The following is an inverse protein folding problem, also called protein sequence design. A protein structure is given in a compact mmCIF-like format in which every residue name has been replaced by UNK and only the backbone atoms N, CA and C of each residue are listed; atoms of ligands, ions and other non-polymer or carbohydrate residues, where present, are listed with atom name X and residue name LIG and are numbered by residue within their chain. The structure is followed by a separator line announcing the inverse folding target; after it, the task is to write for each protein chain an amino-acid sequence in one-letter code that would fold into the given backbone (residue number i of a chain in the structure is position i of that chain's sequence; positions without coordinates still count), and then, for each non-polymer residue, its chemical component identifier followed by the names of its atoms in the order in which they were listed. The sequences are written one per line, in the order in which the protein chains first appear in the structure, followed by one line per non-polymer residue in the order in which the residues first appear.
data_IF_870430706283
#
_entry.id   IF_870430706283
#
_cell.length_a   1.000
_cell.length_b   1.000
_cell.length_c   1.000
_cell.angle_alpha   90.00
_cell.angle_beta   90.00
_cell.angle_gamma   90.00
#
_symmetry.space_group_name_H-M   'P 1'
#
loop_
_entity.id
_entity.type
_entity.pdbx_description
1 polymer ?
#
# COMPACT_ATOMS: atom_id res chain seq x y z
N UNK A 1 -24.41 -15.64 55.87
CA UNK A 1 -24.22 -15.93 54.67
C UNK A 1 -24.51 -15.28 53.95
N UNK A 2 -23.72 -14.80 52.87
CA UNK A 2 -22.84 -15.49 51.32
C UNK A 2 -23.84 -15.95 50.62
N UNK A 3 -24.09 -14.98 49.69
CA UNK A 3 -24.53 -15.00 48.22
C UNK A 3 -24.80 -13.76 47.37
N UNK A 4 -22.49 -13.45 47.32
CA UNK A 4 -22.06 -13.49 45.85
C UNK A 4 -22.80 -12.91 44.62
N UNK A 5 -22.42 -11.62 44.72
CA UNK A 5 -21.96 -10.92 43.38
C UNK A 5 -21.89 -11.69 42.71
N UNK A 6 -22.54 -11.44 40.96
CA UNK A 6 -22.99 -12.25 40.07
C UNK A 6 -22.92 -11.18 38.83
N UNK A 7 -22.32 -10.11 38.91
CA UNK A 7 -22.13 -9.27 37.67
C UNK A 7 -20.22 -9.35 37.49
N UNK A 8 -19.52 -9.65 37.07
CA UNK A 8 -18.74 -9.52 35.97
C UNK A 8 -18.18 -10.38 34.60
N UNK A 9 -19.34 -10.88 34.41
CA UNK A 9 -19.21 -12.03 32.80
C UNK A 9 -19.66 -11.27 31.72
N UNK A 10 -20.49 -10.20 31.93
CA UNK A 10 -20.97 -9.90 30.33
C UNK A 10 -19.63 -8.72 29.93
N UNK A 11 -18.81 -8.29 30.59
CA UNK A 11 -18.17 -7.20 29.76
C UNK A 11 -16.69 -7.59 30.23
N UNK A 12 -16.29 -9.22 30.29
CA UNK A 12 -15.72 -10.00 29.80
C UNK A 12 -15.87 -10.58 28.15
N UNK A 13 -16.80 -11.19 27.83
CA UNK A 13 -17.06 -10.93 26.90
C UNK A 13 -17.40 -10.27 25.51
N UNK A 14 -17.35 -8.83 25.75
CA UNK A 14 -17.06 -7.91 25.14
C UNK A 14 -15.63 -7.72 24.35
N UNK A 15 -14.89 -8.09 25.33
CA UNK A 15 -13.06 -7.84 24.83
C UNK A 15 -12.61 -9.12 23.49
N UNK A 16 -13.64 -10.14 23.30
CA UNK A 16 -13.08 -10.84 22.74
C UNK A 16 -13.46 -10.38 20.85
N UNK A 17 -14.45 -9.79 20.54
CA UNK A 17 -15.57 -9.03 19.53
C UNK A 17 -14.59 -8.15 18.70
N UNK A 18 -13.46 -7.84 19.26
CA UNK A 18 -12.31 -7.62 18.19
C UNK A 18 -11.21 -8.52 17.45
N UNK A 19 -11.17 -9.83 17.40
CA UNK A 19 -10.63 -11.06 17.11
C UNK A 19 -11.10 -11.62 15.71
N UNK A 20 -12.08 -10.54 15.31
CA UNK A 20 -12.53 -10.70 14.19
C UNK A 20 -12.75 -9.55 13.00
N UNK A 21 -10.90 -9.27 12.85
CA UNK A 21 -10.42 -9.08 11.39
C UNK A 21 -10.01 -10.62 11.42
N UNK A 22 -10.41 -11.21 10.92
CA UNK A 22 -9.69 -12.59 10.26
C UNK A 22 -8.35 -12.36 9.67
N UNK A 23 -7.21 -12.90 10.06
CA UNK A 23 -5.90 -12.34 10.08
C UNK A 23 -5.61 -12.63 8.93
N UNK A 24 -5.91 -10.90 8.31
CA UNK A 24 -5.77 -10.90 6.66
C UNK A 24 -4.76 -11.14 6.04
N UNK A 25 -3.46 -10.79 7.08
CA UNK A 25 -1.71 -10.94 6.51
C UNK A 25 -1.50 -12.39 7.19
N UNK A 26 -0.83 -12.90 6.31
CA UNK A 26 -0.12 -14.35 7.09
C UNK A 26 0.91 -13.66 8.20
N UNK A 27 0.75 -14.41 8.82
CA UNK A 27 2.09 -14.37 9.91
C UNK A 27 3.28 -13.68 9.64
N UNK A 28 3.99 -14.37 8.60
CA UNK A 28 5.21 -13.96 7.84
C UNK A 28 5.30 -12.84 7.27
N UNK A 29 4.20 -11.95 6.70
CA UNK A 29 4.05 -10.66 6.22
C UNK A 29 3.88 -9.81 7.47
N UNK A 30 3.34 -10.12 8.51
CA UNK A 30 2.84 -9.31 9.63
C UNK A 30 4.50 -8.87 10.01
N UNK A 31 4.93 -9.95 10.68
CA UNK A 31 6.61 -9.77 10.87
C UNK A 31 7.48 -9.35 10.29
N UNK A 32 7.61 -9.30 8.93
CA UNK A 32 8.31 -8.57 7.86
C UNK A 32 8.15 -7.22 7.74
N UNK A 33 6.80 -6.92 8.06
CA UNK A 33 6.32 -5.26 8.60
C UNK A 33 6.49 -4.62 9.45
N UNK A 34 6.65 -5.21 10.86
CA UNK A 34 7.46 -4.89 12.11
C UNK A 34 9.11 -4.91 11.97
N UNK A 35 9.47 -5.79 11.24
CA UNK A 35 10.85 -5.73 11.04
C UNK A 35 11.88 -4.69 10.21
N UNK A 36 10.63 -4.14 9.26
CA UNK A 36 11.08 -3.66 8.16
C UNK A 36 10.66 -2.05 8.84
N UNK A 37 9.73 -1.78 9.48
CA UNK A 37 9.33 -0.94 10.35
C UNK A 37 10.52 -0.49 11.20
N UNK A 38 11.32 -1.63 12.04
CA UNK A 38 12.67 -1.34 12.79
C UNK A 38 13.71 -0.21 12.22
N UNK A 39 13.35 -0.12 10.77
CA UNK A 39 14.78 0.63 10.27
C UNK A 39 14.01 1.47 9.33
N UNK A 40 13.16 2.32 9.87
CA UNK A 40 12.57 3.62 9.52
C UNK A 40 13.57 4.52 9.89
N UNK A 41 14.70 4.48 11.19
CA UNK A 41 15.85 5.52 11.52
C UNK A 41 16.44 5.25 10.09
N UNK A 42 16.56 4.26 9.45
CA UNK A 42 17.95 4.75 8.17
C UNK A 42 17.41 5.09 6.98
N UNK A 43 16.06 6.04 6.87
CA UNK A 43 15.79 6.62 6.05
C UNK A 43 16.21 8.09 6.45
N UNK A 44 16.80 8.79 5.22
CA UNK A 44 17.43 10.22 5.42
C UNK A 44 16.20 10.90 6.05
N UNK A 45 16.67 12.14 6.19
CA UNK A 45 15.63 13.04 7.40
C UNK A 45 14.92 13.93 5.95
N UNK A 46 15.87 14.31 4.71
CA UNK A 46 15.42 14.68 3.64
C UNK A 46 13.89 14.02 2.98
N UNK A 47 14.42 12.63 3.09
CA UNK A 47 13.32 11.59 2.19
C UNK A 47 12.18 11.40 3.09
N UNK A 48 12.07 11.78 4.82
CA UNK A 48 11.35 11.74 5.80
C UNK A 48 9.91 12.66 5.23
N UNK A 49 10.43 14.38 5.32
CA UNK A 49 9.90 15.31 4.92
C UNK A 49 9.58 15.08 3.49
N UNK A 50 9.52 14.33 2.54
CA UNK A 50 8.99 14.31 1.45
C UNK A 50 7.50 12.99 1.43
N UNK A 51 8.55 11.64 2.13
CA UNK A 51 7.09 10.97 2.80
C UNK A 51 5.92 11.72 3.55
N UNK A 52 6.53 12.30 4.63
CA UNK A 52 5.25 13.36 4.92
C UNK A 52 4.94 13.79 4.71
N UNK A 53 5.11 14.74 3.52
CA UNK A 53 4.14 15.94 2.62
C UNK A 53 3.21 15.23 1.93
N UNK A 54 3.74 13.72 1.93
CA UNK A 54 3.05 13.03 0.57
C UNK A 54 1.75 12.32 1.50
N UNK A 55 1.96 11.48 2.97
CA UNK A 55 1.04 11.32 3.82
C UNK A 55 0.08 12.14 4.07
N UNK A 56 0.25 13.09 4.30
CA UNK A 56 -0.45 14.75 4.87
C UNK A 56 -1.32 14.94 3.78
N UNK A 57 -0.87 15.41 2.14
CA UNK A 57 -1.50 15.20 1.05
C UNK A 57 -2.63 14.07 0.87
N UNK A 58 -2.02 12.34 1.10
CA UNK A 58 -3.03 11.31 0.80
C UNK A 58 -4.24 11.71 1.80
N UNK A 59 -3.78 12.12 3.04
CA UNK A 59 -4.61 12.17 4.40
C UNK A 59 -5.61 13.43 4.25
N UNK A 60 -5.42 14.58 3.60
CA UNK A 60 -6.29 15.71 3.30
C UNK A 60 -7.25 15.69 2.30
N UNK A 61 -7.11 14.81 1.21
CA UNK A 61 -8.17 14.02 0.12
C UNK A 61 -8.78 13.01 0.53
N UNK A 62 -8.56 12.55 1.93
CA UNK A 62 -9.83 11.32 2.37
C UNK A 62 -10.95 12.21 3.18
N UNK A 63 -10.86 13.03 3.06
CA UNK A 63 -12.02 13.62 3.81
C UNK A 63 -13.17 14.00 3.88
N UNK A 64 -14.29 13.26 2.33
CA UNK A 64 -15.14 13.44 2.78
C UNK A 64 -15.80 11.92 2.57
N UNK A 65 -15.36 10.67 3.31
CA UNK A 65 -15.56 9.51 3.64
C UNK A 65 -15.81 8.84 1.71
N UNK A 66 -15.29 9.02 1.14
CA UNK A 66 -15.41 8.58 -0.21
C UNK A 66 -13.83 8.29 -0.14
N UNK A 67 -14.00 6.87 -0.86
CA UNK A 67 -12.53 5.61 -1.30
C UNK A 67 -11.82 6.40 -2.25
N UNK A 68 -10.38 7.26 -1.85
CA UNK A 68 -9.46 7.80 -2.22
C UNK A 68 -8.69 6.83 -3.39
N UNK A 69 -8.43 7.04 -4.71
CA UNK A 69 -7.29 6.54 -5.47
C UNK A 69 -6.32 7.01 -5.53
N UNK A 70 -5.12 6.26 -5.33
CA UNK A 70 -3.93 6.57 -4.94
C UNK A 70 -3.46 5.66 -6.29
N UNK A 71 -2.79 6.48 -7.57
CA UNK A 71 -2.02 5.77 -8.69
C UNK A 71 -0.60 6.22 -8.60
N UNK A 72 0.35 4.77 -8.91
CA UNK A 72 1.92 5.12 -8.61
C UNK A 72 2.11 5.23 -9.89
N UNK A 73 3.55 5.39 -10.59
CA UNK A 73 3.60 5.70 -11.95
C UNK A 73 5.12 5.78 -12.35
N UNK A 74 5.52 4.66 -13.11
CA UNK A 74 6.78 4.78 -13.36
C UNK A 74 6.86 4.33 -14.76
N UNK A 75 8.50 4.32 -16.30
CA UNK A 75 8.09 4.33 -17.15
C UNK A 75 7.50 2.93 -17.78
N UNK A 76 7.65 1.69 -17.17
CA UNK A 76 7.18 0.47 -18.20
C UNK A 76 6.05 -0.01 -16.67
N UNK A 77 6.07 0.12 -15.92
CA UNK A 77 4.88 -0.98 -14.74
C UNK A 77 5.12 -1.99 -14.73
N UNK A 78 6.53 -2.25 -14.65
CA UNK A 78 7.05 -3.80 -14.18
C UNK A 78 7.85 -4.05 -12.90
N UNK A 79 8.47 -2.87 -12.19
CA UNK A 79 8.78 -2.53 -10.92
C UNK A 79 8.39 -1.78 -10.16
N UNK A 80 8.98 -0.51 -10.04
CA UNK A 80 8.85 0.24 -8.83
C UNK A 80 7.35 0.69 -8.55
N UNK A 81 6.74 0.69 -9.54
CA UNK A 81 5.32 1.94 -9.25
C UNK A 81 4.36 0.30 -9.36
N UNK A 82 4.45 -0.85 -9.21
CA UNK A 82 4.00 -2.18 -8.62
C UNK A 82 4.35 -2.23 -7.39
N UNK A 83 5.77 -2.69 -6.90
CA UNK A 83 6.04 -2.67 -5.80
C UNK A 83 5.67 -1.52 -4.80
N UNK A 84 5.92 -0.40 -5.27
CA UNK A 84 4.89 0.27 -4.45
C UNK A 84 3.64 0.47 -3.65
N UNK A 85 3.01 0.08 -5.14
CA UNK A 85 1.82 -0.35 -4.90
C UNK A 85 0.96 -0.97 -3.64
N UNK A 86 2.26 -2.76 -3.84
CA UNK A 86 2.14 -3.72 -2.77
C UNK A 86 2.22 -3.40 -1.28
N UNK A 87 3.28 -2.35 -1.63
CA UNK A 87 4.02 -2.50 -0.51
C UNK A 87 2.89 -1.27 0.68
N UNK A 88 2.69 -0.10 0.18
CA UNK A 88 1.83 0.90 0.99
C UNK A 88 0.44 0.22 1.04
N UNK A 89 -0.13 -0.74 0.22
CA UNK A 89 -1.32 -1.61 -0.08
C UNK A 89 -1.60 -2.67 1.69
N UNK A 90 -0.19 -3.08 1.95
CA UNK A 90 0.79 -4.23 2.56
C UNK A 90 0.45 -3.48 4.42
N UNK A 91 0.91 -2.55 4.08
CA UNK A 91 1.19 -1.23 5.13
C UNK A 91 -1.05 -1.01 5.68
N UNK A 92 -1.17 -0.63 4.92
CA UNK A 92 -3.08 -0.25 5.06
C UNK A 92 -3.62 -1.23 5.28
N UNK A 93 -3.55 -2.39 5.33
CA UNK A 93 -3.76 -3.76 5.77
C UNK A 93 -3.45 -3.96 6.80
N UNK A 94 -2.33 -4.24 7.15
CA UNK A 94 -1.28 -3.79 8.56
C UNK A 94 -2.06 -2.84 9.78
N UNK A 95 -2.51 -1.89 9.19
CA UNK A 95 -3.04 -0.77 10.11
C UNK A 95 -4.57 -0.66 10.16
N UNK A 96 -5.18 -1.90 9.51
CA UNK A 96 -6.62 -2.25 9.35
C UNK A 96 -7.37 -0.68 8.07
N UNK A 97 -6.74 -0.66 7.66
CA UNK A 97 -7.32 0.57 6.97
C UNK A 97 -7.52 0.08 5.33
N UNK A 98 -7.89 -1.06 5.28
CA UNK A 98 -7.43 -1.85 3.85
C UNK A 98 -8.62 -1.00 2.55
N UNK A 99 -9.95 -0.31 3.14
CA UNK A 99 -10.95 0.46 2.36
C UNK A 99 -10.90 1.75 2.10
N UNK A 100 -9.90 1.93 2.71
CA UNK A 100 -10.06 3.31 2.62
C UNK A 100 -9.22 4.05 1.30
N UNK A 101 -7.81 3.38 1.16
CA UNK A 101 -7.25 3.70 -0.16
C UNK A 101 -7.58 2.84 -1.41
N UNK A 102 -7.47 2.97 -2.60
CA UNK A 102 -7.78 2.14 -3.97
C UNK A 102 -6.45 2.25 -4.67
N UNK A 103 -5.28 1.46 -4.50
CA UNK A 103 -4.30 1.37 -4.92
C UNK A 103 -4.59 0.94 -6.38
N UNK A 104 -3.52 1.42 -6.92
CA UNK A 104 -3.17 1.62 -8.35
C UNK A 104 -1.97 1.36 -8.95
N UNK A 105 -1.17 1.12 -10.03
CA UNK A 105 -0.32 1.37 -10.72
C UNK A 105 -0.09 1.28 -12.26
N UNK A 106 0.80 1.73 -12.92
CA UNK A 106 0.65 2.54 -14.15
C UNK A 106 2.09 2.48 -14.78
N UNK A 107 2.20 2.71 -16.15
CA UNK A 107 3.34 2.93 -17.12
C UNK A 107 2.85 3.96 -18.27
N UNK A 108 3.91 4.67 -18.28
CA UNK A 108 3.52 5.31 -19.12
C UNK A 108 4.03 4.74 -20.60
N UNK A 109 4.85 3.86 -20.70
CA UNK A 109 4.43 3.23 -21.84
C UNK A 109 4.55 1.94 -21.54
N UNK A 110 3.57 1.18 -21.08
CA UNK A 110 4.32 -0.12 -20.20
C UNK A 110 4.49 -1.16 -20.96
N UNK A 111 5.64 -2.26 -20.61
CA UNK A 111 6.30 -2.87 -21.32
C UNK A 111 5.27 -4.50 -20.94
N UNK A 112 4.53 -4.91 -21.96
CA UNK A 112 3.96 -6.54 -22.01
C UNK A 112 4.82 -7.27 -21.93
N UNK A 113 5.21 -7.98 -21.02
CA UNK A 113 6.59 -9.00 -20.38
C UNK A 113 6.37 -9.70 -18.65
N UNK A 114 6.94 -10.52 -18.40
CA UNK A 114 6.71 -11.44 -17.56
C UNK A 114 7.43 -10.23 -16.27
N UNK A 115 6.71 -10.28 -15.30
CA UNK A 115 7.14 -9.20 -14.04
C UNK A 115 7.69 -9.69 -13.01
N UNK A 116 9.21 -10.26 -13.33
CA UNK A 116 10.08 -11.22 -12.69
C UNK A 116 10.41 -10.99 -11.44
N UNK A 117 10.61 -9.07 -11.41
CA UNK A 117 10.99 -8.36 -10.34
C UNK A 117 10.16 -8.52 -9.28
N UNK A 118 8.83 -9.12 -9.24
CA UNK A 118 7.51 -9.11 -7.95
C UNK A 118 8.13 -10.23 -6.70
N UNK A 119 9.02 -11.03 -7.73
CA UNK A 119 9.40 -12.27 -6.87
C UNK A 119 10.30 -12.29 -5.37
N UNK A 120 10.73 -10.65 -5.60
CA UNK A 120 11.56 -10.60 -4.29
C UNK A 120 10.35 -10.48 -2.99
N UNK A 121 9.24 -10.22 -3.56
CA UNK A 121 8.05 -10.30 -2.13
C UNK A 121 7.56 -12.09 -2.13
N UNK A 122 7.96 -12.58 -1.85
CA UNK A 122 7.94 -14.24 -1.52
C UNK A 122 8.75 -13.90 -0.22
N UNK A 123 9.98 -13.67 -0.32
CA UNK A 123 11.04 -13.44 0.80
C UNK A 123 10.35 -12.85 2.20
N UNK A 124 9.10 -11.83 1.71
CA UNK A 124 9.05 -11.49 2.71
C UNK A 124 6.80 -12.83 3.26
N UNK A 125 7.07 -13.42 2.47
CA UNK A 125 5.75 -14.55 2.83
C UNK A 125 5.06 -14.34 1.96
N UNK A 126 4.54 -13.32 0.88
CA UNK A 126 3.46 -13.39 0.13
C UNK A 126 3.77 -14.51 -0.79
N UNK A 127 2.67 -14.97 -1.57
CA UNK A 127 2.54 -16.09 -2.76
C UNK A 127 2.52 -15.49 -3.95
N UNK A 128 3.35 -15.51 -5.02
CA UNK A 128 3.38 -15.18 -6.65
C UNK A 128 2.97 -16.39 -7.39
N UNK A 129 1.29 -16.02 -7.75
CA UNK A 129 1.33 -17.27 -8.85
C UNK A 129 0.90 -16.32 -10.32
N UNK A 130 1.35 -16.63 -11.57
CA UNK A 130 0.74 -16.37 -12.93
C UNK A 130 -0.61 -16.67 -12.74
N UNK A 131 -1.39 -15.93 -12.83
CA UNK A 131 -2.80 -16.11 -13.66
C UNK A 131 -3.02 -16.45 -14.77
N UNK A 132 -2.74 -17.63 -15.04
CA UNK A 132 -3.02 -18.69 -16.10
C UNK A 132 -4.19 -18.00 -17.06
N UNK A 133 -4.69 -17.38 -17.50
CA UNK A 133 -6.10 -16.67 -18.11
C UNK A 133 -5.94 -15.34 -19.22
N UNK A 134 -6.70 -14.66 -18.82
CA UNK A 134 -7.05 -13.63 -19.67
C UNK A 134 -6.22 -12.69 -20.37
N UNK A 135 -5.19 -12.38 -19.32
CA UNK A 135 -4.32 -11.82 -19.92
C UNK A 135 -2.99 -12.54 -19.12
N UNK A 136 -1.39 -13.01 -19.96
CA UNK A 136 -0.43 -13.69 -19.56
C UNK A 136 0.09 -13.13 -18.94
N UNK A 137 0.28 -12.09 -18.68
CA UNK A 137 1.42 -11.02 -17.82
C UNK A 137 0.93 -10.79 -16.07
N UNK A 138 -0.46 -11.37 -16.31
CA UNK A 138 -1.39 -10.89 -15.05
C UNK A 138 -0.83 -11.95 -13.45
N UNK A 139 -0.65 -11.48 -12.12
CA UNK A 139 0.40 -12.55 -11.37
C UNK A 139 -1.08 -11.84 -10.34
N UNK A 140 -1.50 -13.24 -9.13
CA UNK A 140 -2.09 -12.83 -8.19
C UNK A 140 -1.09 -13.37 -7.18
N UNK A 141 -0.91 -11.91 -6.74
CA UNK A 141 -0.15 -11.77 -4.99
C UNK A 141 -1.05 -12.21 -4.17
N UNK A 142 -0.91 -13.16 -3.41
CA UNK A 142 -1.84 -13.87 -1.99
C UNK A 142 -0.79 -12.89 -0.76
N UNK A 143 -1.53 -12.54 0.01
CA UNK A 143 -1.31 -12.15 0.98
C UNK A 143 -1.71 -12.85 2.53
N UNK A 144 -2.95 -13.56 2.37
CA UNK A 144 -3.15 -14.11 3.33
C UNK A 144 -4.36 -14.22 3.34
N UNK A 145 -5.60 -14.07 3.77
CA UNK A 145 -7.03 -14.18 3.30
C UNK A 145 -7.42 -13.78 2.00
N UNK A 146 -6.56 -12.96 1.49
CA UNK A 146 -6.89 -12.45 0.05
C UNK A 146 -5.37 -12.55 -0.93
N UNK A 147 -5.73 -12.06 -1.72
CA UNK A 147 -4.87 -11.62 -3.01
C UNK A 147 -4.95 -10.22 -3.89
N UNK A 148 -3.96 -9.89 -4.98
CA UNK A 148 -4.16 -8.53 -5.71
C UNK A 148 -3.68 -9.67 -7.01
N UNK A 149 -4.56 -9.10 -8.01
CA UNK A 149 -3.92 -9.41 -9.21
C UNK A 149 -3.61 -7.86 -9.98
N UNK A 150 -2.05 -8.31 -10.46
CA UNK A 150 -0.91 -7.25 -11.00
C UNK A 150 -0.78 -7.50 -12.48
N UNK A 151 -0.33 -6.58 -13.18
CA UNK A 151 -0.15 -6.93 -14.75
C UNK A 151 0.12 -4.93 -14.76
N UNK A 152 0.77 -5.60 -16.40
CA UNK A 152 1.38 -4.40 -16.64
C UNK A 152 0.12 -3.28 -17.40
N UNK A 153 0.19 -2.12 -16.93
CA UNK A 153 -0.87 -0.83 -17.30
C UNK A 153 -0.83 -0.17 -18.20
N UNK A 154 -1.16 0.75 -18.90
CA UNK A 154 -0.70 2.16 -19.24
C UNK A 154 -2.01 3.25 -18.54
N UNK A 155 -0.55 4.60 -18.27
CA UNK A 155 -1.30 5.22 -17.69
C UNK A 155 -3.00 5.83 -18.54
N UNK A 156 -2.53 5.82 -19.53
CA UNK A 156 -4.21 6.32 -20.68
C UNK A 156 -5.03 5.23 -20.22
N UNK A 157 -5.04 3.82 -19.85
CA UNK A 157 -5.62 3.06 -19.75
C UNK A 157 -6.52 3.25 -18.34
N UNK A 158 -6.27 3.86 -17.83
CA UNK A 158 -6.49 4.21 -16.46
C UNK A 158 -7.25 5.85 -15.96
N UNK A 159 -6.67 6.54 -16.85
CA UNK A 159 -7.08 8.02 -17.23
C UNK A 159 -8.65 7.98 -17.60
N UNK A 160 -9.73 7.30 -17.10
CA UNK A 160 -10.84 7.54 -16.40
C UNK A 160 -10.77 8.01 -15.45
N UNK A 161 -9.45 8.84 -14.74
CA UNK A 161 -9.58 8.76 -13.26
C UNK A 161 -10.72 9.76 -12.47
N UNK A 162 -11.41 9.77 -11.71
CA UNK A 162 -12.12 10.09 -11.25
C UNK A 162 -11.41 11.82 -10.12
N UNK A 163 -11.89 12.80 -10.19
CA UNK A 163 -10.99 14.28 -9.61
C UNK A 163 -10.43 13.84 -8.06
N UNK A 164 -10.93 12.64 -7.50
CA UNK A 164 -10.36 11.89 -6.48
C UNK A 164 -8.88 10.89 -6.63
N UNK A 165 -8.61 11.37 -7.51
CA UNK A 165 -6.74 10.34 -7.81
C UNK A 165 -5.94 11.41 -7.15
N UNK A 166 -4.75 10.31 -6.80
CA UNK A 166 -3.54 10.79 -6.69
C UNK A 166 -2.70 10.50 -7.53
N UNK A 167 -1.88 10.97 -8.61
CA UNK A 167 -0.88 10.66 -9.23
C UNK A 167 0.63 10.44 -8.64
N UNK A 168 1.29 9.98 -8.02
CA UNK A 168 2.79 9.68 -7.26
C UNK A 168 3.49 9.08 -8.80
N UNK A 169 4.67 10.05 -9.36
CA UNK A 169 5.68 9.40 -10.17
C UNK A 169 6.70 8.86 -9.48
N UNK A 170 7.02 7.51 -9.50
CA UNK A 170 8.25 6.75 -8.45
C UNK A 170 9.19 7.11 -9.67
N UNK A 171 9.32 7.55 -11.07
CA UNK A 171 10.56 7.67 -11.24
C UNK A 171 10.73 8.82 -12.12
N UNK A 172 11.86 9.15 -12.81
CA UNK A 172 11.95 10.71 -13.00
C UNK A 172 11.97 10.14 -14.71
N UNK A 173 10.42 10.79 -14.99
CA UNK A 173 10.29 10.58 -16.46
C UNK A 173 10.37 12.27 -17.19
N UNK A 174 10.60 11.90 -18.81
CA UNK A 174 11.56 12.68 -19.53
C UNK A 174 9.90 12.45 -20.09
N UNK A 175 8.86 13.90 -19.49
CA UNK A 175 7.87 14.21 -20.53
C UNK A 175 8.30 15.90 -20.60
N UNK A 176 7.64 16.74 -21.50
CA UNK A 176 8.01 17.95 -21.70
C UNK A 176 6.54 18.55 -21.75
N UNK A 177 5.45 17.75 -20.89
CA UNK A 177 4.50 18.14 -20.49
C UNK A 177 3.76 18.60 -18.70
N UNK A 178 4.03 19.94 -18.87
CA UNK A 178 3.51 20.41 -17.60
C UNK A 178 3.74 20.51 -16.23
N UNK A 179 4.62 21.24 -15.29
CA UNK A 179 4.32 22.15 -14.74
C UNK A 179 3.78 21.84 -13.21
N UNK A 180 4.64 21.74 -12.29
CA UNK A 180 4.20 22.16 -10.91
C UNK A 180 3.44 21.68 -9.77
N UNK A 181 2.56 20.39 -10.47
CA UNK A 181 1.72 20.08 -9.20
C UNK A 181 1.91 18.71 -9.59
N UNK A 182 2.57 18.21 -10.13
CA UNK A 182 2.52 16.46 -9.88
C UNK A 182 3.54 15.77 -8.62
N UNK A 183 2.78 14.58 -7.66
CA UNK A 183 3.52 14.32 -6.62
C UNK A 183 4.73 13.76 -7.01
N UNK A 184 5.58 13.70 -6.81
CA UNK A 184 6.91 12.86 -6.95
C UNK A 184 7.85 12.25 -5.24
N UNK A 185 7.58 10.71 -5.96
CA UNK A 185 8.48 9.99 -5.20
C UNK A 185 9.22 9.17 -5.51
N UNK A 186 10.51 9.62 -6.06
CA UNK A 186 11.09 8.99 -6.97
C UNK A 186 12.47 8.11 -6.06
N UNK A 187 12.61 7.09 -6.81
CA UNK A 187 13.39 5.58 -6.07
C UNK A 187 14.75 5.49 -7.10
N UNK A 188 16.02 5.86 -6.31
CA UNK A 188 16.91 5.47 -7.31
C UNK A 188 17.55 3.78 -6.60
N UNK A 189 17.03 3.25 -5.64
CA UNK A 189 17.68 2.13 -5.30
C UNK A 189 15.77 1.31 -4.80
N UNK A 190 15.49 0.36 -5.45
CA UNK A 190 14.21 -0.26 -5.46
C UNK A 190 14.36 -1.43 -4.27
N UNK A 191 15.26 -1.20 -3.07
CA UNK A 191 15.41 -1.78 -1.56
C UNK A 191 14.89 -1.12 -0.92
N UNK A 192 14.86 0.41 -1.04
CA UNK A 192 14.29 1.25 -0.02
C UNK A 192 12.83 1.34 -0.59
N UNK A 193 12.05 0.54 -1.33
CA UNK A 193 10.60 0.93 -1.85
C UNK A 193 9.93 0.21 -0.19
N UNK A 194 9.88 -0.85 -0.30
CA UNK A 194 9.29 -1.39 1.06
C UNK A 194 9.08 -0.56 2.64
N UNK A 195 10.74 -0.38 3.00
CA UNK A 195 10.54 0.39 3.70
C UNK A 195 10.12 2.18 3.86
N UNK A 196 9.95 2.26 2.77
CA UNK A 196 9.60 3.64 2.54
C UNK A 196 8.36 3.65 2.63
N UNK A 197 7.44 2.88 1.68
CA UNK A 197 5.97 2.47 1.66
C UNK A 197 5.44 2.55 2.98
N UNK A 198 5.88 1.78 3.88
CA UNK A 198 5.53 1.01 5.38
C UNK A 198 5.32 2.16 6.12
N UNK A 199 6.88 3.12 5.75
CA UNK A 199 6.21 4.76 6.21
C UNK A 199 5.28 5.56 6.54
N UNK A 200 5.21 5.11 4.83
CA UNK A 200 3.98 6.30 4.38
C UNK A 200 2.98 5.58 5.02
N UNK A 201 2.41 4.46 5.09
CA UNK A 201 1.31 3.86 5.70
C UNK A 201 1.11 4.03 7.42
N UNK A 202 2.27 4.01 8.17
CA UNK A 202 2.60 4.07 9.20
C UNK A 202 2.21 5.58 9.42
N UNK A 203 2.59 6.64 8.64
CA UNK A 203 2.30 8.46 8.78
C UNK A 203 0.85 8.20 8.36
N UNK A 204 0.31 8.38 7.65
CA UNK A 204 -1.30 7.96 7.38
C UNK A 204 -1.75 7.02 8.68
N UNK A 205 -2.21 6.26 8.87
CA UNK A 205 -2.48 5.93 9.96
C UNK A 205 -2.59 6.72 11.31
N UNK A 206 -0.72 7.31 11.18
CA UNK A 206 -0.84 8.23 12.53
C UNK A 206 -1.68 9.52 12.72
N UNK A 207 -1.48 10.41 11.19
CA UNK A 207 -2.68 11.08 10.81
C UNK A 207 -4.65 10.85 11.18
N UNK A 208 -4.79 9.50 10.85
CA UNK A 208 -6.24 9.32 11.06
C UNK A 208 -6.41 8.77 12.25
N UNK A 209 -5.72 8.50 13.38
CA UNK A 209 -5.55 8.32 14.44
C UNK A 209 -5.94 9.71 15.00
N UNK A 210 -5.62 10.66 14.51
CA UNK A 210 -5.45 12.27 15.91
C UNK A 210 -6.81 12.94 15.21
N UNK A 211 -7.68 12.16 13.93
CA UNK A 211 -8.81 12.54 13.03
C UNK A 211 -10.05 11.93 14.45
N UNK A 212 -9.76 11.50 15.00
CA UNK A 212 -10.75 10.52 16.18
C UNK A 212 -10.61 11.51 17.26
#
# INVERSE_FOLDING_TARGET
MKTKTIIPIVVFLLCFQQVIQAQTLKNKIQKSVVEIGNTFTEIPMERLKRLDQVAFLIFKKMDDNEKMDVLFIDSDNQEISQLAMVWLQTGMIYYGHNTMLSLQSAGISPKIEPISKLAILKEYGFSIRNTRGENPMSYNIDYGSGNWVVYPKSLQSLQSASDNTIEIYVEKISSNETENNNVELIFTDTNTIAREMLYLATRINNLLQTKQ
#
